data_IF_218563736994
#
_entry.id   IF_218563736994
#
_cell.length_a   1.000
_cell.length_b   1.000
_cell.length_c   1.000
_cell.angle_alpha   90.00
_cell.angle_beta   90.00
_cell.angle_gamma   90.00
#
_symmetry.space_group_name_H-M   'P 1'
#
loop_
_entity.id
_entity.type
_entity.pdbx_description
1 polymer ?
#
# COMPACT_ATOMS: atom_id res chain seq x y z
N UNK A 1 4.67 18.11 -13.34
CA UNK A 1 4.83 16.70 -13.18
C UNK A 1 5.03 16.37 -11.74
N UNK A 2 4.56 15.19 -10.98
CA UNK A 2 4.84 15.34 -9.78
C UNK A 2 5.90 14.43 -9.43
N UNK A 3 6.68 14.73 -8.80
CA UNK A 3 8.13 13.69 -7.93
C UNK A 3 7.34 12.81 -6.95
N UNK A 4 7.77 11.64 -6.98
CA UNK A 4 7.30 10.40 -6.43
C UNK A 4 8.37 9.79 -5.87
N UNK A 5 8.40 9.01 -4.76
CA UNK A 5 9.72 8.03 -4.15
C UNK A 5 8.57 6.79 -3.30
N UNK A 6 9.04 5.99 -3.71
CA UNK A 6 8.40 4.90 -2.80
C UNK A 6 9.45 4.03 -2.27
N UNK A 7 9.59 3.68 -1.02
CA UNK A 7 10.35 3.86 0.10
C UNK A 7 9.58 2.42 1.25
N UNK A 8 10.45 1.43 0.62
CA UNK A 8 10.63 0.28 2.11
C UNK A 8 11.68 0.04 2.75
N UNK A 9 11.57 -0.84 3.93
CA UNK A 9 12.47 -1.22 4.46
C UNK A 9 13.86 -1.26 3.85
N UNK A 10 13.39 -2.27 2.91
CA UNK A 10 14.58 -2.73 1.61
C UNK A 10 15.08 -2.27 0.82
N UNK A 11 14.34 -0.34 0.42
CA UNK A 11 15.42 0.12 -0.45
C UNK A 11 14.59 0.89 -1.14
N UNK A 12 14.31 1.84 -1.91
CA UNK A 12 13.61 2.29 -3.06
C UNK A 12 13.19 1.35 -3.86
N UNK A 13 11.68 1.72 -4.33
CA UNK A 13 10.82 0.90 -5.16
C UNK A 13 10.97 1.47 -6.05
N UNK A 14 10.71 3.16 -6.59
CA UNK A 14 10.62 3.59 -7.17
C UNK A 14 10.81 5.07 -7.20
N UNK A 15 11.31 5.92 -8.13
CA UNK A 15 11.69 7.45 -7.91
C UNK A 15 11.68 7.58 -9.44
N UNK A 16 11.06 8.98 -9.78
CA UNK A 16 10.75 9.35 -10.73
C UNK A 16 9.22 10.11 -10.91
N UNK A 17 9.63 11.42 -11.87
CA UNK A 17 8.17 12.01 -12.43
C UNK A 17 6.87 10.97 -12.66
N UNK A 18 5.71 11.50 -12.16
CA UNK A 18 4.15 11.03 -12.74
C UNK A 18 3.62 11.96 -12.96
N UNK A 19 2.50 12.01 -13.87
CA UNK A 19 0.92 12.59 -13.26
C UNK A 19 0.01 13.07 -12.56
N UNK A 20 -0.10 10.98 -12.13
CA UNK A 20 -0.83 11.13 -11.10
C UNK A 20 -0.49 9.90 -10.09
N UNK A 21 -0.66 10.34 -8.59
CA UNK A 21 -0.34 8.69 -7.61
C UNK A 21 -1.45 8.96 -6.80
N UNK A 22 -2.01 7.39 -7.15
CA UNK A 22 -3.61 7.30 -6.53
C UNK A 22 -3.09 5.76 -5.24
N UNK A 23 -3.88 6.20 -3.89
CA UNK A 23 -3.58 5.11 -3.17
C UNK A 23 -5.12 5.09 -2.09
N UNK A 24 -4.33 4.97 -0.68
CA UNK A 24 -5.59 5.01 0.21
C UNK A 24 -5.19 5.10 1.33
N UNK A 25 -5.80 6.02 1.88
CA UNK A 25 -5.19 6.28 3.64
C UNK A 25 -6.19 5.98 4.06
N UNK A 26 -6.46 5.63 5.72
CA UNK A 26 -7.21 5.57 6.75
C UNK A 26 -8.75 6.46 6.65
N UNK A 27 -8.61 7.15 5.83
CA UNK A 27 -9.90 8.25 5.82
C UNK A 27 -10.71 8.08 4.34
N UNK A 28 -10.01 7.02 3.42
CA UNK A 28 -10.18 6.54 2.04
C UNK A 28 -9.31 6.47 0.49
N UNK A 29 -9.87 6.76 0.07
CA UNK A 29 -9.19 6.83 -1.18
C UNK A 29 -9.03 8.30 -1.64
N UNK A 30 -6.86 8.59 -1.66
CA UNK A 30 -6.41 9.62 -2.42
C UNK A 30 -5.73 9.95 -3.80
N UNK A 31 -5.93 10.86 -4.93
CA UNK A 31 -5.23 11.03 -5.75
C UNK A 31 -4.37 12.28 -5.96
N UNK A 32 -3.08 12.24 -6.17
CA UNK A 32 -2.54 13.17 -6.06
C UNK A 32 -2.11 13.37 -7.02
N UNK A 33 -2.17 15.11 -7.62
CA UNK A 33 -1.67 15.13 -8.90
C UNK A 33 -0.35 16.65 -8.19
N UNK A 34 0.38 17.06 -9.51
CA UNK A 34 0.81 17.71 -9.25
C UNK A 34 0.67 19.17 -8.68
N UNK A 35 1.78 19.99 -7.24
CA UNK A 35 1.79 21.14 -6.81
C UNK A 35 -0.01 20.94 -5.93
N UNK A 36 -0.28 19.51 -5.42
CA UNK A 36 -1.24 18.85 -4.50
C UNK A 36 -0.53 20.12 -3.40
N UNK A 37 -1.84 20.13 -1.96
CA UNK A 37 -1.35 20.55 -0.71
C UNK A 37 -0.82 19.86 0.19
N UNK A 38 0.07 20.60 1.32
CA UNK A 38 0.47 19.11 1.98
C UNK A 38 -0.35 18.45 2.63
N UNK A 39 0.18 16.76 2.90
CA UNK A 39 -0.53 15.95 3.19
C UNK A 39 0.39 15.30 4.19
N UNK A 40 -0.16 14.61 4.94
CA UNK A 40 0.59 13.35 5.83
C UNK A 40 -0.51 12.47 6.46
N UNK A 41 -0.65 11.21 5.88
CA UNK A 41 -1.82 10.09 5.88
C UNK A 41 -0.75 8.83 6.31
N UNK A 42 -2.01 8.02 7.27
CA UNK A 42 -1.66 6.54 7.32
C UNK A 42 -2.02 6.27 5.91
N UNK A 43 -1.08 5.08 5.47
CA UNK A 43 -1.63 4.20 4.33
C UNK A 43 -2.08 2.94 4.97
N UNK A 44 -3.11 2.55 4.02
CA UNK A 44 -3.97 1.45 4.27
C UNK A 44 -3.38 0.44 3.07
N UNK A 45 -3.73 -1.32 3.04
CA UNK A 45 -3.14 -1.98 1.95
C UNK A 45 -4.11 -1.63 1.00
N UNK A 46 -3.74 -1.68 -0.28
CA UNK A 46 -4.38 -1.12 -1.52
C UNK A 46 -4.08 -1.48 -2.62
N UNK A 47 -3.84 -1.23 -3.64
CA UNK A 47 -2.98 -0.69 -5.07
C UNK A 47 -2.67 0.33 -4.95
N UNK A 48 -1.23 0.53 -4.89
CA UNK A 48 -0.62 1.76 -5.68
C UNK A 48 -0.28 2.39 -7.04
N UNK A 49 -0.88 2.96 -7.20
CA UNK A 49 -1.14 3.39 -9.12
C UNK A 49 -0.09 4.66 -9.07
N UNK A 50 1.00 4.54 -9.96
CA UNK A 50 1.35 5.60 -10.44
C UNK A 50 0.93 5.80 -12.16
N UNK A 51 0.54 6.76 -12.60
CA UNK A 51 0.06 7.42 -13.99
C UNK A 51 1.02 7.95 -13.83
N UNK A 52 2.41 7.44 -15.22
CA UNK A 52 3.75 7.72 -15.28
C UNK A 52 3.70 8.44 -16.54
N UNK A 53 2.59 8.20 -17.48
CA UNK A 53 2.03 9.06 -18.99
C UNK A 53 0.58 8.22 -19.00
N UNK A 54 0.18 8.97 -20.30
CA UNK A 54 -1.42 8.88 -20.88
C UNK A 54 -1.54 7.55 -20.74
N UNK A 55 -0.22 6.61 -21.05
CA UNK A 55 -0.29 5.23 -21.57
C UNK A 55 0.35 4.28 -20.87
N UNK A 56 1.10 5.11 -19.84
CA UNK A 56 1.48 4.41 -19.09
C UNK A 56 1.10 4.29 -17.28
N UNK A 57 0.85 3.17 -16.64
CA UNK A 57 0.35 2.93 -15.51
C UNK A 57 0.92 2.01 -14.94
N UNK A 58 2.05 2.32 -13.48
CA UNK A 58 2.74 1.38 -12.99
C UNK A 58 1.67 0.70 -11.34
N UNK A 59 1.61 -0.14 -11.40
CA UNK A 59 1.10 -0.71 -9.83
C UNK A 59 1.62 -1.70 -9.33
N UNK A 60 1.42 -1.79 -7.97
CA UNK A 60 2.31 -2.45 -7.35
C UNK A 60 0.82 -2.55 -5.82
N UNK A 61 0.98 -3.81 -4.88
CA UNK A 61 0.18 -4.19 -3.77
C UNK A 61 1.22 -3.34 -2.33
N UNK A 62 0.54 -2.47 -2.29
CA UNK A 62 1.29 -1.45 -0.91
C UNK A 62 0.72 -2.23 0.55
N UNK A 63 1.57 -2.57 1.40
CA UNK A 63 0.98 -2.59 2.51
C UNK A 63 0.69 -0.90 3.44
N UNK A 64 0.67 -1.19 4.35
CA UNK A 64 0.61 -0.35 5.74
C UNK A 64 1.80 0.48 5.76
N UNK A 65 1.42 1.96 6.06
CA UNK A 65 2.75 2.79 5.94
C UNK A 65 2.63 4.33 5.85
N UNK A 66 3.12 5.21 5.51
CA UNK A 66 2.51 7.23 5.22
C UNK A 66 2.76 7.12 4.46
N UNK A 67 1.99 8.61 4.10
CA UNK A 67 2.07 9.03 2.92
C UNK A 67 2.37 10.39 3.33
N UNK A 68 3.75 11.24 2.37
CA UNK A 68 4.31 12.17 2.64
C UNK A 68 4.05 13.30 1.37
N UNK A 69 3.36 14.48 1.52
CA UNK A 69 3.30 14.94 0.44
C UNK A 69 3.31 16.69 0.70
N UNK A 70 5.19 17.28 0.32
CA UNK A 70 5.05 18.63 0.57
C UNK A 70 6.08 18.89 -0.76
N UNK A 71 6.10 20.05 -1.15
CA UNK A 71 6.78 20.89 -2.05
C UNK A 71 6.74 20.01 -3.48
N UNK A 72 5.48 19.64 -4.19
CA UNK A 72 5.89 18.93 -5.22
C UNK A 72 6.18 17.27 -5.51
N UNK A 73 6.46 17.07 -4.14
CA UNK A 73 6.73 15.42 -3.80
C UNK A 73 5.90 15.03 -3.05
N UNK A 74 5.54 13.77 -3.61
CA UNK A 74 5.10 12.47 -2.64
C UNK A 74 5.72 11.64 -2.53
N UNK A 75 6.08 11.44 -0.96
CA UNK A 75 6.92 10.31 -0.60
C UNK A 75 6.06 8.68 0.01
N UNK A 76 6.11 8.25 -0.40
CA UNK A 76 5.21 6.61 0.20
C UNK A 76 6.20 5.54 0.79
N UNK A 77 6.04 5.83 2.37
CA UNK A 77 6.69 5.11 3.23
C UNK A 77 6.02 3.97 3.20
N UNK A 78 6.31 2.59 3.00
CA UNK A 78 6.04 0.97 3.51
C UNK A 78 6.55 0.13 3.95
N UNK A 79 6.02 -0.85 4.83
CA UNK A 79 6.37 -1.68 4.91
C UNK A 79 6.64 -2.43 3.43
N UNK A 80 5.88 -2.71 2.65
CA UNK A 80 6.22 -3.73 1.48
C UNK A 80 5.03 -3.33 0.09
N UNK A 81 5.96 -2.90 -0.71
CA UNK A 81 5.18 -2.71 -2.19
C UNK A 81 5.57 -3.81 -3.13
N UNK A 82 4.90 -4.77 -3.78
CA UNK A 82 4.82 -5.92 -4.61
C UNK A 82 4.42 -5.23 -5.75
N UNK A 83 5.28 -5.71 -6.73
CA UNK A 83 4.57 -5.89 -7.98
C UNK A 83 3.29 -6.71 -8.33
N UNK A 84 2.24 -5.85 -8.85
CA UNK A 84 0.99 -6.24 -8.81
C UNK A 84 1.02 -7.85 -9.64
N UNK A 85 1.69 -7.98 -10.62
CA UNK A 85 1.91 -9.10 -11.28
C UNK A 85 2.71 -10.45 -10.60
N UNK A 86 3.58 -9.94 -9.68
CA UNK A 86 4.35 -11.18 -8.53
C UNK A 86 3.43 -11.26 -7.74
N UNK A 87 2.34 -10.86 -7.25
CA UNK A 87 1.10 -11.84 -6.12
C UNK A 87 1.07 -13.14 -6.68
N UNK A 88 1.08 -13.77 -5.29
CA UNK A 88 0.64 -15.19 -5.98
C UNK A 88 -0.71 -15.28 -4.81
N UNK A 89 -1.99 -16.15 -5.30
CA UNK A 89 -3.00 -16.27 -5.16
C UNK A 89 -2.93 -16.98 -3.97
N UNK A 90 -2.50 -18.23 -4.03
CA UNK A 90 -2.60 -19.17 -3.29
C UNK A 90 -1.69 -19.17 -2.11
N UNK A 91 -0.65 -18.46 -2.16
CA UNK A 91 0.18 -18.11 -0.83
C UNK A 91 -0.67 -17.34 0.10
N UNK A 92 -1.28 -16.56 -0.43
CA UNK A 92 -2.21 -15.52 -0.06
C UNK A 92 -3.27 -16.01 0.67
N UNK A 93 -4.00 -16.84 0.30
CA UNK A 93 -5.30 -17.23 0.91
C UNK A 93 -4.66 -18.07 2.02
N UNK A 94 -2.96 -19.02 2.23
CA UNK A 94 -3.00 -19.11 3.32
C UNK A 94 -2.67 -18.62 4.18
N UNK A 95 -2.27 -17.30 4.04
CA UNK A 95 -1.59 -16.36 4.86
C UNK A 95 -2.83 -15.17 5.13
N UNK A 96 -3.89 -15.38 5.03
CA UNK A 96 -4.94 -14.69 5.24
C UNK A 96 -5.86 -15.92 6.50
N UNK A 97 -6.05 -17.12 5.86
CA UNK A 97 -5.99 -18.24 6.81
C UNK A 97 -5.48 -17.97 7.97
N UNK A 98 -4.17 -18.00 8.03
CA UNK A 98 -3.56 -18.03 9.42
C UNK A 98 -3.48 -16.69 10.18
N UNK A 99 -4.10 -16.07 9.40
CA UNK A 99 -4.27 -14.46 10.10
C UNK A 99 -5.36 -14.49 10.70
N UNK A 100 -6.19 -14.83 10.21
CA UNK A 100 -7.99 -15.13 10.92
C UNK A 100 -7.89 -16.16 11.97
N UNK A 101 -6.86 -17.41 11.87
CA UNK A 101 -6.61 -17.89 13.51
C UNK A 101 -6.07 -17.60 14.26
N UNK A 102 -5.29 -16.69 14.29
CA UNK A 102 -4.17 -16.12 15.17
C UNK A 102 -5.43 -14.76 15.57
N UNK A 103 -5.73 -13.91 14.67
CA UNK A 103 -7.19 -13.14 15.71
C UNK A 103 -8.00 -14.02 15.92
N UNK A 104 -8.45 -14.91 15.78
CA UNK A 104 -9.56 -15.67 16.20
C UNK A 104 -9.33 -16.12 17.85
N UNK A 105 -8.05 -16.62 17.73
CA UNK A 105 -7.40 -16.99 19.21
C UNK A 105 -6.36 -16.09 19.90
N UNK A 106 -6.52 -14.95 20.07
CA UNK A 106 -5.91 -14.25 20.33
C UNK A 106 -6.58 -13.23 21.29
N UNK A 107 -6.23 -12.59 22.41
CA UNK A 107 -6.55 -12.03 23.41
C UNK A 107 -7.37 -10.25 23.44
N UNK A 108 -8.18 -10.29 23.69
CA UNK A 108 -8.26 -8.91 22.88
C UNK A 108 -7.57 -7.83 23.67
N UNK A 109 -7.10 -7.12 22.79
CA UNK A 109 -6.43 -5.73 23.40
C UNK A 109 -5.08 -6.31 23.15
N UNK A 110 -4.25 -7.39 22.91
CA UNK A 110 -3.19 -8.12 22.96
C UNK A 110 -2.63 -7.53 21.86
N UNK A 111 -1.21 -7.24 21.52
CA UNK A 111 -0.50 -6.80 20.63
C UNK A 111 -0.69 -8.14 19.73
N UNK A 112 -0.55 -9.63 20.02
CA UNK A 112 -0.66 -10.76 18.95
C UNK A 112 -1.92 -10.20 18.02
N UNK A 113 -3.29 -9.75 18.74
CA UNK A 113 -4.14 -9.44 18.09
C UNK A 113 -4.33 -8.25 17.09
N UNK A 114 -3.45 -7.56 17.54
CA UNK A 114 -3.43 -6.42 16.47
C UNK A 114 -2.72 -6.56 15.48
N UNK A 115 -1.30 -7.38 15.63
CA UNK A 115 -0.52 -7.66 14.53
C UNK A 115 -1.29 -8.84 13.34
N UNK A 116 -2.08 -9.74 13.76
CA UNK A 116 -2.98 -10.25 12.94
C UNK A 116 -3.74 -9.45 12.36
N UNK A 117 -4.37 -8.64 13.07
CA UNK A 117 -5.22 -7.68 12.60
C UNK A 117 -4.59 -7.24 11.02
N UNK A 118 -3.63 -6.59 11.25
CA UNK A 118 -2.54 -6.32 10.22
C UNK A 118 -2.46 -6.85 9.22
N UNK A 119 -2.28 -8.31 9.46
CA UNK A 119 -1.60 -9.47 8.57
C UNK A 119 -2.64 -9.35 7.41
N UNK A 120 -4.53 -9.63 8.11
CA UNK A 120 -5.20 -9.95 7.54
C UNK A 120 -5.52 -9.33 6.50
N UNK A 121 -5.17 -7.58 6.84
CA UNK A 121 -5.91 -6.91 6.80
C UNK A 121 -4.89 -6.70 5.21
N UNK A 122 -3.79 -7.00 5.14
CA UNK A 122 -2.88 -6.97 3.72
C UNK A 122 -3.13 -7.98 3.41
N UNK A 123 -3.40 -9.04 4.00
CA UNK A 123 -3.35 -10.38 3.07
C UNK A 123 -4.81 -10.43 2.15
N UNK A 124 -6.07 -9.67 2.65
CA UNK A 124 -7.48 -9.30 2.06
C UNK A 124 -7.35 -8.68 0.94
N UNK A 125 -6.06 -7.50 1.19
CA UNK A 125 -6.31 -6.41 0.02
C UNK A 125 -5.47 -6.79 -1.15
N UNK A 126 -4.36 -7.91 -0.73
CA UNK A 126 -3.28 -8.25 -1.50
C UNK A 126 -4.30 -9.33 -2.48
N UNK A 127 -4.79 -10.13 -1.70
CA UNK A 127 -5.24 -11.55 -2.77
C UNK A 127 -6.44 -10.72 -3.40
N UNK A 128 -7.54 -9.60 -3.10
CA UNK A 128 -7.94 -9.15 -3.83
C UNK A 128 -7.49 -8.57 -5.18
N UNK A 129 -6.56 -7.98 -4.74
CA UNK A 129 -5.64 -7.39 -6.58
C UNK A 129 -4.98 -8.45 -7.36
N UNK A 130 -4.45 -9.94 -6.58
CA UNK A 130 -4.01 -10.72 -7.22
C UNK A 130 -4.90 -12.00 -8.34
N UNK A 131 -6.26 -11.54 -7.37
CA UNK A 131 -7.75 -12.13 -8.06
C UNK A 131 -8.28 -11.11 -9.24
N UNK A 132 -8.35 -9.88 -9.09
CA UNK A 132 -8.38 -8.72 -9.63
C UNK A 132 -8.04 -8.35 -11.00
#
# INVERSE_FOLDING_TARGET
MLDVEVLTPEGEVFSGEVRQLSTRTEVGEIGILANHAPVLGALQPTTLRLHVSDSETKRWAQSHGWLQVFANTARVLVEEAVPAEDLDAGALKEELSDAERRFSESDEDSAERARALKDKQRAEAFLSIAQG
#
